data_IF_563698759758
#
_entry.id   IF_563698759758
#
_cell.length_a   1.000
_cell.length_b   1.000
_cell.length_c   1.000
_cell.angle_alpha   90.00
_cell.angle_beta   90.00
_cell.angle_gamma   90.00
#
_symmetry.space_group_name_H-M   'P 1'
#
loop_
_entity.id
_entity.type
_entity.pdbx_description
1 polymer ?
#
# COMPACT_ATOMS: atom_id res chain seq x y z
N UNK A 1 10.19 -41.92 -16.68
CA UNK A 1 10.24 -42.27 -15.22
C UNK A 1 8.87 -41.16 -14.40
N UNK A 2 8.01 -41.49 -14.14
CA UNK A 2 7.39 -40.72 -13.30
C UNK A 2 7.68 -40.56 -11.47
N UNK A 3 7.95 -39.17 -11.57
CA UNK A 3 8.12 -38.31 -10.13
C UNK A 3 6.52 -38.38 -9.21
N UNK A 4 6.10 -38.37 -8.32
CA UNK A 4 4.77 -38.69 -7.52
C UNK A 4 5.48 -37.00 -6.32
N UNK A 5 4.93 -35.89 -5.74
CA UNK A 5 5.06 -34.92 -4.88
C UNK A 5 4.04 -35.44 -3.95
N UNK A 6 4.52 -36.04 -2.93
CA UNK A 6 3.69 -36.59 -1.33
C UNK A 6 3.31 -35.43 -0.46
N UNK A 7 3.77 -34.37 -0.28
CA UNK A 7 3.67 -33.35 0.27
C UNK A 7 4.56 -32.25 0.06
N UNK A 8 4.15 -30.94 0.32
CA UNK A 8 4.52 -29.90 -0.20
C UNK A 8 4.57 -29.01 0.95
N UNK A 9 5.26 -27.56 1.26
CA UNK A 9 5.23 -27.14 2.45
C UNK A 9 5.70 -25.84 2.11
N UNK A 10 5.39 -24.85 1.23
CA UNK A 10 5.22 -23.58 0.71
C UNK A 10 5.46 -21.98 1.49
N UNK A 11 6.75 -21.78 1.46
CA UNK A 11 6.46 -20.51 1.79
C UNK A 11 6.41 -19.43 0.88
N UNK A 12 5.75 -18.18 1.08
CA UNK A 12 5.68 -17.38 0.31
C UNK A 12 5.89 -15.97 0.96
N UNK A 13 6.17 -14.77 0.45
CA UNK A 13 6.70 -13.09 0.98
C UNK A 13 5.39 -12.82 -0.52
N UNK A 14 4.75 -11.66 0.25
CA UNK A 14 4.04 -10.76 -0.70
C UNK A 14 5.16 -9.27 -1.12
N UNK A 15 4.68 -9.15 -2.24
CA UNK A 15 5.28 -7.83 -2.16
C UNK A 15 3.96 -6.56 -3.13
N UNK A 16 4.45 -5.49 -2.91
CA UNK A 16 3.68 -4.43 -4.04
C UNK A 16 4.18 -4.98 -5.27
N UNK A 17 2.82 -4.93 -6.39
CA UNK A 17 3.06 -4.76 -7.78
C UNK A 17 3.22 -3.29 -8.13
N UNK A 18 4.16 -2.54 -7.21
CA UNK A 18 5.17 -1.44 -7.81
C UNK A 18 6.27 -1.35 -8.55
N UNK A 19 6.84 -0.68 -9.24
CA UNK A 19 8.45 -0.52 -9.51
C UNK A 19 9.35 -0.42 -8.45
N UNK A 20 10.14 -1.57 -8.11
CA UNK A 20 11.51 -2.21 -6.91
C UNK A 20 11.80 -1.18 -6.55
N UNK A 21 11.67 0.41 -7.20
CA UNK A 21 12.64 1.38 -6.63
C UNK A 21 11.87 2.61 -6.24
N UNK A 22 10.03 2.40 -6.34
CA UNK A 22 9.65 3.26 -5.86
C UNK A 22 9.64 3.78 -4.62
N UNK A 23 9.34 4.66 -4.18
CA UNK A 23 9.76 5.27 -2.47
C UNK A 23 8.48 6.46 -2.79
N UNK A 24 7.79 6.32 -1.35
CA UNK A 24 6.48 7.30 -1.47
C UNK A 24 7.57 9.00 -1.51
N UNK A 25 6.73 9.69 -2.38
CA UNK A 25 7.16 10.97 -2.81
C UNK A 25 6.97 11.72 -1.62
N UNK A 26 6.61 11.52 -0.01
CA UNK A 26 6.35 12.31 0.68
C UNK A 26 7.25 11.99 1.96
N UNK A 27 7.33 10.73 2.37
CA UNK A 27 8.15 10.92 3.41
C UNK A 27 9.54 10.15 2.63
N UNK A 28 9.88 9.32 1.46
CA UNK A 28 10.71 9.07 1.07
C UNK A 28 11.11 7.83 1.84
N UNK A 29 10.40 6.95 2.27
CA UNK A 29 10.44 5.76 2.47
C UNK A 29 9.88 4.76 1.20
N UNK A 30 10.53 3.51 1.41
CA UNK A 30 9.84 2.55 0.65
C UNK A 30 8.63 2.22 0.80
N UNK A 31 7.46 1.23 0.03
CA UNK A 31 6.43 1.13 0.49
C UNK A 31 6.17 -0.38 0.92
N UNK A 32 7.21 -1.11 0.86
CA UNK A 32 7.58 -1.94 1.94
C UNK A 32 7.63 -1.59 3.14
N UNK A 33 8.45 -0.51 3.25
CA UNK A 33 8.55 0.75 4.85
C UNK A 33 7.04 0.93 5.88
N UNK A 34 6.97 1.24 6.81
CA UNK A 34 6.43 1.81 7.71
C UNK A 34 6.85 3.36 7.32
N UNK A 35 5.57 4.17 7.35
CA UNK A 35 5.63 5.60 7.36
C UNK A 35 6.63 5.99 8.53
N UNK A 36 6.89 7.02 8.57
CA UNK A 36 7.64 7.86 9.60
C UNK A 36 6.66 7.89 11.22
N UNK A 37 5.41 8.14 10.96
CA UNK A 37 4.39 8.02 12.10
C UNK A 37 3.85 7.04 12.35
N UNK A 38 4.65 5.69 11.49
CA UNK A 38 4.54 4.36 11.71
C UNK A 38 5.03 3.28 12.60
N UNK A 39 5.25 2.79 13.54
CA UNK A 39 6.18 2.25 14.38
C UNK A 39 6.02 0.71 14.03
N UNK A 40 5.54 0.21 13.75
CA UNK A 40 5.32 -1.73 13.03
C UNK A 40 4.99 -1.31 11.30
N UNK A 41 5.19 -2.42 10.47
CA UNK A 41 4.21 -2.30 9.17
C UNK A 41 3.47 -3.24 9.82
N UNK A 42 2.07 -2.33 9.61
CA UNK A 42 0.27 -2.76 10.46
C UNK A 42 -0.60 -2.57 9.96
N UNK A 43 -1.95 -2.55 10.25
CA UNK A 43 -3.24 -2.44 9.66
C UNK A 43 -3.29 -0.61 8.94
N UNK A 44 -2.85 -0.12 9.88
CA UNK A 44 -2.69 1.40 10.08
C UNK A 44 -2.31 2.20 8.65
N UNK A 45 -1.35 1.35 7.84
CA UNK A 45 -0.73 2.06 6.85
C UNK A 45 -0.43 1.35 5.40
N UNK A 46 -2.04 1.70 4.88
CA UNK A 46 -1.83 1.43 3.20
C UNK A 46 -1.50 2.08 2.35
N UNK A 47 -0.99 1.76 1.01
CA UNK A 47 -1.14 2.80 0.58
C UNK A 47 -2.19 3.45 -0.44
N UNK A 48 -2.20 4.40 -1.31
CA UNK A 48 -3.58 5.22 -1.44
C UNK A 48 -2.83 5.55 -3.42
N UNK A 49 -3.40 5.11 -4.00
CA UNK A 49 -3.28 5.72 -5.42
C UNK A 49 -3.76 6.79 -5.84
N UNK A 50 -3.75 8.33 -6.04
CA UNK A 50 -4.24 8.53 -6.79
C UNK A 50 -4.91 8.77 -8.25
N UNK A 51 -5.54 9.33 -9.00
CA UNK A 51 -5.86 9.40 -10.34
C UNK A 51 -4.51 9.41 -11.30
N UNK A 52 -3.74 10.01 -11.09
CA UNK A 52 -2.40 10.30 -11.35
C UNK A 52 -1.86 9.26 -11.22
N UNK A 53 -2.08 8.30 -11.05
CA UNK A 53 -1.47 7.42 -10.60
C UNK A 53 0.12 7.09 -9.82
N UNK A 54 0.31 7.94 -9.10
CA UNK A 54 0.91 8.12 -7.91
C UNK A 54 0.76 7.86 -6.78
N UNK A 55 1.50 6.62 -6.22
CA UNK A 55 1.49 6.11 -4.80
C UNK A 55 1.80 6.49 -3.49
N UNK A 56 1.39 6.81 -2.73
CA UNK A 56 1.48 7.30 -1.44
C UNK A 56 0.88 6.55 0.11
N UNK A 57 1.38 6.47 1.13
CA UNK A 57 1.55 5.97 2.39
C UNK A 57 -0.17 6.88 2.63
N UNK A 58 -0.60 6.11 3.23
CA UNK A 58 -2.49 6.55 3.53
C UNK A 58 -1.75 8.15 4.80
N UNK A 59 -1.18 7.90 5.61
CA UNK A 59 -0.53 8.46 7.12
C UNK A 59 0.30 10.29 5.90
N UNK A 60 1.33 10.03 4.95
CA UNK A 60 1.69 11.05 3.87
C UNK A 60 0.85 11.63 3.43
N UNK A 61 -0.14 11.00 2.66
CA UNK A 61 -1.30 11.79 1.74
C UNK A 61 -2.21 12.44 2.55
N UNK A 62 -3.17 11.51 3.50
CA UNK A 62 -3.59 12.63 4.73
C UNK A 62 -3.01 13.57 5.30
N UNK A 63 -2.28 13.84 5.92
CA UNK A 63 -1.44 14.59 6.30
C UNK A 63 -1.40 16.08 5.54
N UNK A 64 -0.83 15.80 4.23
CA UNK A 64 -0.48 16.53 3.31
C UNK A 64 -1.53 17.46 2.35
N UNK A 65 -3.05 16.71 2.77
CA UNK A 65 -3.98 16.87 2.03
C UNK A 65 -4.85 17.72 3.18
N UNK A 66 -4.69 17.68 4.45
CA UNK A 66 -5.18 18.47 5.61
C UNK A 66 -4.30 20.18 5.33
N UNK A 67 -3.55 19.90 4.66
CA UNK A 67 -2.63 21.36 4.67
C UNK A 67 -3.16 22.46 3.90
N UNK A 68 -3.78 23.29 4.20
CA UNK A 68 -4.09 24.61 3.54
C UNK A 68 -3.74 24.88 2.27
N UNK A 69 -2.20 24.89 2.01
CA UNK A 69 -1.40 25.21 1.28
C UNK A 69 -1.67 24.10 -0.15
N UNK A 70 -1.40 23.04 0.01
CA UNK A 70 -1.99 21.28 -0.69
C UNK A 70 -3.39 22.12 -1.47
N UNK A 71 -4.03 22.45 -1.25
CA UNK A 71 -5.33 22.81 -1.97
C UNK A 71 -6.03 21.04 -2.16
N UNK A 72 -5.73 19.80 -1.88
CA UNK A 72 -6.14 19.01 -2.08
C UNK A 72 -5.37 18.54 -3.27
N UNK A 73 -4.28 19.11 -3.83
CA UNK A 73 -3.64 18.65 -5.05
C UNK A 73 -2.82 17.71 -4.75
N UNK A 74 -2.62 16.84 -5.56
CA UNK A 74 -1.23 15.46 -5.82
C UNK A 74 0.37 16.57 -5.62
N UNK A 75 1.23 15.74 -4.29
CA UNK A 75 2.33 16.58 -4.51
C UNK A 75 3.34 16.52 -5.78
N UNK A 76 3.16 15.53 -6.53
CA UNK A 76 4.32 15.54 -7.24
C UNK A 76 3.09 16.34 -8.76
N UNK A 77 2.51 16.19 -9.38
CA UNK A 77 1.57 16.24 -10.34
C UNK A 77 0.48 17.38 -10.51
N UNK A 78 -0.13 18.29 -9.20
CA UNK A 78 -0.66 19.23 -8.93
C UNK A 78 -2.26 18.63 -9.26
N UNK A 79 -2.26 17.52 -9.82
CA UNK A 79 -3.61 17.14 -10.15
C UNK A 79 -4.92 16.86 -9.41
N UNK A 80 -5.64 17.46 -8.88
CA UNK A 80 -6.60 18.03 -8.07
C UNK A 80 -6.68 16.50 -7.26
N UNK A 81 -6.79 16.03 -6.30
CA UNK A 81 -7.13 14.75 -5.96
C UNK A 81 -8.59 14.49 -5.57
N UNK A 82 -9.12 14.29 -6.31
CA UNK A 82 -10.80 14.01 -6.39
C UNK A 82 -10.99 12.81 -5.12
N UNK A 83 -11.91 12.55 -4.20
CA UNK A 83 -12.19 11.42 -3.73
C UNK A 83 -12.99 10.17 -5.10
N UNK A 84 -12.24 8.71 -4.59
CA UNK A 84 -12.55 8.22 -5.97
C UNK A 84 -14.35 7.67 -5.92
N UNK A 85 -14.79 8.73 -7.03
CA UNK A 85 -16.38 9.03 -7.36
C UNK A 85 -16.63 7.10 -6.54
N UNK A 86 -17.63 6.91 -5.97
CA UNK A 86 -18.73 6.21 -5.24
C UNK A 86 -19.51 5.57 -6.79
N UNK A 87 -18.69 4.26 -7.39
CA UNK A 87 -19.05 4.36 -8.71
C UNK A 87 -18.42 3.09 -8.72
N UNK A 88 -18.98 1.75 -8.20
CA UNK A 88 -19.15 0.20 -8.91
C UNK A 88 -17.35 -0.04 -9.21
N UNK A 89 -17.09 -0.23 -8.30
CA UNK A 89 -16.23 -1.96 -8.23
C UNK A 89 -14.83 -1.86 -8.58
N UNK A 90 -14.10 -0.48 -8.67
CA UNK A 90 -12.43 -0.42 -8.16
C UNK A 90 -12.31 -0.10 -7.08
N UNK A 91 -12.19 -0.02 -6.23
CA UNK A 91 -11.63 0.37 -5.22
C UNK A 91 -9.86 -0.52 -5.25
N UNK A 92 -9.60 -0.84 -5.74
CA UNK A 92 -8.16 -1.11 -5.51
C UNK A 92 -7.56 -0.68 -4.15
N UNK A 93 -8.45 -1.02 -2.82
CA UNK A 93 -7.73 -1.60 -2.27
C UNK A 93 -6.67 -2.28 -2.17
N UNK A 94 -5.72 -1.82 -2.47
CA UNK A 94 -4.55 -2.86 -2.37
C UNK A 94 -4.07 -3.60 -0.88
N UNK A 95 -5.43 -4.20 -0.59
CA UNK A 95 -5.27 -5.50 0.06
C UNK A 95 -4.49 -5.57 0.10
N UNK A 96 -3.26 -6.18 1.35
CA UNK A 96 -2.41 -7.04 1.64
C UNK A 96 -3.56 -8.54 0.79
N UNK A 97 -2.43 -9.30 0.28
CA UNK A 97 -3.26 -10.24 -0.06
C UNK A 97 -3.47 -11.34 0.69
N UNK A 98 -3.15 -11.37 1.83
CA UNK A 98 -2.83 -12.51 2.77
C UNK A 98 -4.16 -12.42 3.84
N UNK A 99 -5.06 -13.09 3.52
CA UNK A 99 -6.03 -13.26 4.76
C UNK A 99 -5.21 -13.72 5.99
N UNK A 100 -5.48 -12.60 6.89
CA UNK A 100 -5.13 -12.74 8.69
C UNK A 100 -4.90 -14.22 8.80
N UNK A 101 -3.51 -14.94 8.75
CA UNK A 101 -3.59 -16.27 9.12
C UNK A 101 -4.38 -16.44 11.08
N UNK A 102 -5.38 -17.11 10.94
CA UNK A 102 -6.31 -16.93 12.04
C UNK A 102 -5.40 -17.80 12.88
N UNK A 103 -4.10 -18.12 12.92
CA UNK A 103 -3.25 -19.00 13.61
C UNK A 103 -2.41 -17.92 14.35
N UNK A 104 -2.88 -17.58 15.77
CA UNK A 104 -1.40 -16.57 15.99
C UNK A 104 -0.52 -16.42 16.15
N UNK A 105 0.75 -17.57 16.00
CA UNK A 105 1.83 -18.30 15.75
C UNK A 105 2.53 -17.86 14.11
N UNK A 106 1.65 -17.23 13.25
CA UNK A 106 1.88 -17.06 12.11
C UNK A 106 2.35 -15.40 11.68
N UNK A 107 2.20 -14.32 13.10
CA UNK A 107 2.25 -13.37 13.24
C UNK A 107 3.85 -13.09 13.28
N UNK A 108 4.16 -12.66 12.21
CA UNK A 108 5.41 -11.74 12.46
C UNK A 108 5.65 -10.57 13.10
#
# INVERSE_FOLDING_TARGET
MKVKIKKWSAVATWRWDIPEDDVCGICQIHFDGSCPSCRFPGDDCELLSGKCGHNFHKHCITQWIRQESARGQCPMCRQSMSPPALGLGQGVAIQMPFPRPADPRLRI
#
